data_IF_151385337494
#
_entry.id   IF_151385337494
#
_cell.length_a   1.000
_cell.length_b   1.000
_cell.length_c   1.000
_cell.angle_alpha   90.00
_cell.angle_beta   90.00
_cell.angle_gamma   90.00
#
_symmetry.space_group_name_H-M   'P 1'
#
loop_
_entity.id
_entity.type
_entity.pdbx_description
1 polymer ?
#
# COMPACT_ATOMS: atom_id res chain seq x y z
N UNK A 1 -1.83 8.39 5.87
CA UNK A 1 -2.75 7.44 5.80
C UNK A 1 -1.89 7.47 3.99
N UNK A 2 -2.22 6.40 3.03
CA UNK A 2 -2.22 6.50 1.68
C UNK A 2 -3.56 5.48 1.74
N UNK A 3 -4.34 5.98 0.89
CA UNK A 3 -5.70 5.79 0.23
C UNK A 3 -5.68 5.56 -0.96
N UNK A 4 -5.89 4.18 -1.49
CA UNK A 4 -5.54 3.75 -2.72
C UNK A 4 -7.36 3.08 -3.32
N UNK A 5 -7.84 3.49 -4.43
CA UNK A 5 -9.13 3.03 -4.75
C UNK A 5 -9.00 2.60 -6.02
N UNK A 6 -9.82 1.47 -6.65
CA UNK A 6 -10.01 1.08 -7.93
C UNK A 6 -11.48 0.93 -8.71
N UNK A 7 -12.02 1.48 -8.57
CA UNK A 7 -13.50 1.53 -8.95
C UNK A 7 -13.71 0.69 -10.66
N UNK A 8 -12.80 0.66 -11.10
CA UNK A 8 -12.66 -0.07 -12.31
C UNK A 8 -13.50 -1.84 -11.83
N UNK A 9 -14.82 -1.75 -12.94
CA UNK A 9 -15.97 -2.46 -12.31
C UNK A 9 -15.60 -4.31 -12.80
N UNK A 10 -14.36 -4.55 -13.56
CA UNK A 10 -14.01 -5.94 -13.70
C UNK A 10 -12.58 -5.80 -13.74
N UNK A 11 -11.83 -4.94 -13.47
CA UNK A 11 -10.05 -5.23 -13.92
C UNK A 11 -9.40 -4.86 -12.41
N UNK A 12 -8.51 -5.70 -11.70
CA UNK A 12 -7.26 -5.61 -11.08
C UNK A 12 -6.50 -5.00 -11.99
N UNK A 13 -5.45 -4.02 -11.38
CA UNK A 13 -4.51 -3.72 -11.52
C UNK A 13 -3.23 -4.11 -10.76
N UNK A 14 -2.30 -4.39 -11.84
CA UNK A 14 -1.31 -5.43 -10.48
C UNK A 14 0.18 -4.14 -11.25
N UNK A 15 1.14 -4.51 -10.17
CA UNK A 15 2.29 -3.48 -10.40
C UNK A 15 2.00 -1.88 -10.00
N UNK A 16 1.15 -1.45 -9.65
CA UNK A 16 0.52 0.15 -9.86
C UNK A 16 1.14 0.98 -8.66
N UNK A 17 2.34 1.91 -9.63
CA UNK A 17 3.14 2.58 -8.34
C UNK A 17 2.83 3.83 -8.10
N UNK A 18 2.15 3.73 -6.79
CA UNK A 18 1.00 5.07 -5.97
C UNK A 18 2.43 5.68 -5.24
N UNK A 19 2.32 7.31 -5.48
CA UNK A 19 3.37 7.71 -5.25
C UNK A 19 3.32 7.94 -3.58
N UNK A 20 4.55 8.31 -2.81
CA UNK A 20 4.41 8.60 -1.86
C UNK A 20 5.59 9.79 -0.89
N UNK A 21 4.91 10.72 0.01
CA UNK A 21 5.97 11.46 0.44
C UNK A 21 7.18 11.58 1.25
N UNK A 22 7.08 10.43 2.10
CA UNK A 22 7.74 9.60 2.82
C UNK A 22 8.61 8.13 2.22
N UNK A 23 9.88 8.11 2.23
CA UNK A 23 10.43 6.68 2.08
C UNK A 23 10.31 5.84 3.18
N UNK A 24 10.04 4.64 2.97
CA UNK A 24 9.53 3.75 4.53
C UNK A 24 9.44 1.99 4.13
N UNK A 25 8.39 1.70 5.02
CA UNK A 25 7.55 0.58 4.67
C UNK A 25 5.90 0.88 4.99
N UNK A 26 5.19 0.40 4.26
CA UNK A 26 4.00 0.84 4.26
C UNK A 26 3.02 -0.63 4.55
N UNK A 27 2.13 -0.34 5.92
CA UNK A 27 1.48 -1.64 5.95
C UNK A 27 -0.31 -1.54 5.87
N UNK A 28 -1.10 -2.60 5.17
CA UNK A 28 -2.53 -2.16 4.82
C UNK A 28 -2.95 -2.41 6.36
N UNK A 29 -3.42 -1.44 6.62
CA UNK A 29 -4.19 -1.21 7.95
C UNK A 29 -6.12 -1.48 7.25
N UNK A 30 -6.20 -0.95 6.53
CA UNK A 30 -8.12 -1.63 6.26
C UNK A 30 -7.66 -2.26 4.22
N UNK A 31 -8.20 -3.41 4.46
CA UNK A 31 -8.87 -3.76 3.08
C UNK A 31 -9.93 -4.11 3.04
N UNK A 32 -11.43 -3.19 2.04
CA UNK A 32 -12.23 -3.90 1.65
C UNK A 32 -12.36 -5.51 1.07
N UNK A 33 -11.32 -5.82 0.51
CA UNK A 33 -11.03 -7.27 0.24
C UNK A 33 -11.07 -8.13 0.89
N UNK A 34 -10.89 -7.66 2.01
CA UNK A 34 -11.09 -9.13 3.30
C UNK A 34 -12.54 -9.79 3.68
N UNK A 35 -11.45 -10.70 3.78
CA UNK A 35 -12.58 -12.10 3.76
C UNK A 35 -14.07 -11.65 4.98
N UNK A 36 -13.46 -11.04 6.30
CA UNK A 36 -14.40 -9.86 7.63
C UNK A 36 -15.72 -9.27 6.79
N UNK A 37 -15.12 -8.42 5.53
CA UNK A 37 -16.08 -7.77 4.58
C UNK A 37 -16.80 -8.44 3.58
N UNK A 38 -16.43 -9.62 3.41
CA UNK A 38 -17.24 -10.49 2.39
C UNK A 38 -16.17 -10.03 0.97
N UNK A 39 -15.13 -10.42 0.80
CA UNK A 39 -13.95 -10.05 -0.01
C UNK A 39 -13.29 -11.21 -0.26
N UNK A 40 -12.48 -11.01 -1.00
CA UNK A 40 -11.79 -12.31 -1.80
C UNK A 40 -10.08 -12.82 -0.94
N UNK A 41 -9.76 -11.63 -0.22
CA UNK A 41 -8.64 -11.91 0.61
C UNK A 41 -7.15 -12.04 -0.18
N UNK A 42 -7.33 -11.05 -1.66
CA UNK A 42 -6.47 -11.23 -2.77
C UNK A 42 -5.03 -9.82 -2.48
N UNK A 43 -5.23 -9.19 -1.14
CA UNK A 43 -4.46 -8.24 -0.67
C UNK A 43 -4.14 -9.11 0.33
N UNK A 44 -3.15 -8.69 0.79
CA UNK A 44 -1.87 -9.43 1.28
C UNK A 44 -1.83 -8.45 2.73
N UNK A 45 -2.14 -8.64 3.86
CA UNK A 45 -1.47 -7.26 5.03
C UNK A 45 0.15 -7.42 5.43
N UNK A 46 0.95 -7.53 4.55
CA UNK A 46 2.12 -7.13 4.67
C UNK A 46 2.93 -5.80 4.65
N UNK A 47 4.23 -5.79 5.21
CA UNK A 47 4.35 -4.53 4.80
C UNK A 47 5.27 -4.32 3.23
N UNK A 48 4.52 -3.48 2.71
CA UNK A 48 4.96 -2.73 1.50
C UNK A 48 6.34 -1.93 1.07
N UNK A 49 7.63 -2.38 0.95
CA UNK A 49 8.68 -1.40 0.78
C UNK A 49 8.81 0.12 0.03
N UNK A 50 8.74 1.31 -0.33
CA UNK A 50 9.14 2.10 -0.91
C UNK A 50 10.06 1.70 -2.01
N UNK A 51 9.90 1.95 -3.11
CA UNK A 51 10.66 1.92 -4.41
C UNK A 51 10.83 3.42 -4.92
N UNK A 52 12.17 3.69 -5.07
CA UNK A 52 12.27 4.75 -5.33
C UNK A 52 12.82 4.68 -7.35
N UNK A 53 12.07 5.81 -8.15
CA UNK A 53 12.42 6.28 -8.86
C UNK A 53 12.05 7.46 -9.56
N UNK A 54 12.82 7.98 -10.43
CA UNK A 54 12.59 9.83 -10.95
C UNK A 54 12.90 10.60 -10.06
N UNK A 55 13.15 10.11 -9.01
CA UNK A 55 13.81 10.94 -7.97
C UNK A 55 12.36 11.50 -6.62
N UNK A 56 11.45 10.42 -7.41
CA UNK A 56 10.31 10.30 -6.03
C UNK A 56 10.02 9.11 -5.86
N UNK A 57 9.64 8.84 -4.47
CA UNK A 57 9.21 7.18 -3.85
C UNK A 57 7.75 7.07 -3.90
N UNK A 58 8.34 5.25 -4.64
CA UNK A 58 6.52 5.04 -4.85
C UNK A 58 6.24 3.81 -3.59
N UNK A 59 4.82 3.46 -3.41
CA UNK A 59 4.81 1.68 -3.28
C UNK A 59 4.18 1.09 -4.11
N UNK A 60 4.57 -0.07 -4.46
CA UNK A 60 3.94 -0.68 -5.66
C UNK A 60 2.85 -1.60 -5.16
N UNK A 61 1.59 -1.59 -5.14
CA UNK A 61 0.56 -1.95 -5.18
C UNK A 61 -0.39 -3.05 -6.06
N UNK A 62 -1.25 -4.31 -5.64
CA UNK A 62 -2.24 -4.80 -5.99
C UNK A 62 -2.94 -3.93 -5.58
N UNK A 63 -4.20 -4.01 -6.90
CA UNK A 63 -5.07 -3.32 -6.78
C UNK A 63 -7.07 -3.95 -7.49
N UNK A 64 -7.01 -5.18 -6.32
CA UNK A 64 -8.38 -5.78 -7.22
C UNK A 64 -9.29 -4.75 -7.12
N UNK A 65 -10.35 -5.22 -8.70
CA UNK A 65 -11.55 -4.37 -9.21
C UNK A 65 -12.27 -4.48 -7.77
N UNK A 66 -12.88 -3.22 -8.31
CA UNK A 66 -14.02 -2.61 -6.97
C UNK A 66 -13.61 -2.79 -5.44
N UNK A 67 -12.56 -2.46 -5.28
CA UNK A 67 -11.85 -2.10 -3.93
C UNK A 67 -11.24 -0.86 -3.55
N UNK A 68 -10.98 -0.43 -2.10
CA UNK A 68 -10.20 0.61 -1.20
C UNK A 68 -9.57 -0.17 -0.32
N UNK A 69 -8.29 0.15 -0.36
CA UNK A 69 -7.12 0.16 0.30
C UNK A 69 -6.51 1.12 1.19
N UNK A 70 -6.44 0.95 2.22
CA UNK A 70 -5.60 1.94 3.39
C UNK A 70 -4.11 1.45 3.87
N UNK A 71 -3.37 2.25 3.50
CA UNK A 71 -2.12 1.92 3.96
C UNK A 71 -1.79 2.68 5.35
N UNK A 72 -0.86 2.54 6.12
CA UNK A 72 0.17 3.08 7.03
C UNK A 72 1.26 3.35 6.76
N UNK A 73 2.15 4.37 6.82
CA UNK A 73 3.52 4.71 6.47
C UNK A 73 3.96 3.72 8.48
N UNK A 74 4.94 2.63 8.30
CA UNK A 74 6.01 2.53 9.13
C UNK A 74 7.10 3.37 9.06
N UNK A 75 7.19 4.52 9.71
CA UNK A 75 8.27 5.46 9.96
C UNK A 75 9.40 3.85 10.52
N UNK A 76 10.31 4.07 9.71
CA UNK A 76 11.65 3.63 10.58
C UNK A 76 12.77 4.87 10.71
N UNK A 77 12.08 5.13 12.10
CA UNK A 77 13.27 6.54 12.91
C UNK A 77 14.75 6.16 12.49
N UNK A 78 15.40 6.87 12.07
CA UNK A 78 16.56 6.45 13.02
C UNK A 78 17.36 6.08 13.69
N UNK A 79 17.50 5.01 14.31
CA UNK A 79 18.08 4.58 15.77
C UNK A 79 18.96 5.48 16.12
N UNK A 80 18.77 6.27 16.95
CA UNK A 80 19.66 7.68 17.48
C UNK A 80 21.10 6.68 18.00
N UNK A 81 22.00 6.60 17.16
CA UNK A 81 23.46 6.54 17.64
C UNK A 81 23.52 7.55 18.97
N UNK A 82 23.50 6.71 20.25
CA UNK A 82 23.93 6.56 21.45
C UNK A 82 25.22 7.53 21.03
N UNK A 83 25.47 8.19 21.21
CA UNK A 83 27.28 8.58 21.59
C UNK A 83 27.56 7.94 22.55
#
# INVERSE_FOLDING_TARGET
LLFAFNFHPCQSLTNVLVPVPQPGEYTVELCTDDDKYGGFHQVAHIPYPTKRFDGKDYVELYLPARTAIVLKEHVILPKEEKK
#
